data_IF_161631779367
#
_entry.id   IF_161631779367
#
_cell.length_a   1.000
_cell.length_b   1.000
_cell.length_c   1.000
_cell.angle_alpha   90.00
_cell.angle_beta   90.00
_cell.angle_gamma   90.00
#
_symmetry.space_group_name_H-M   'P 1'
#
loop_
_entity.id
_entity.type
_entity.pdbx_description
1 polymer ?
2 non-polymer ?
3 non-polymer ?
4 water ?
#
# COMPACT_ATOMS: atom_id res chain seq x y z
N UNK A 3 10.15 -6.14 -36.90
CA UNK A 3 9.45 -7.14 -36.02
C UNK A 3 8.57 -8.08 -36.80
N UNK A 4 8.46 -9.32 -36.32
CA UNK A 4 7.66 -10.34 -36.98
C UNK A 4 6.20 -10.19 -36.57
N UNK A 5 5.37 -9.77 -37.52
CA UNK A 5 3.94 -9.65 -37.29
C UNK A 5 3.28 -11.00 -37.08
N UNK A 6 3.80 -12.03 -37.76
CA UNK A 6 3.33 -13.41 -37.59
C UNK A 6 3.48 -13.87 -36.15
N UNK A 7 4.66 -13.60 -35.57
CA UNK A 7 4.98 -14.00 -34.20
C UNK A 7 4.13 -13.22 -33.19
N UNK A 8 4.14 -11.90 -33.31
CA UNK A 8 3.31 -11.03 -32.45
C UNK A 8 1.82 -11.35 -32.53
N UNK A 9 1.33 -11.71 -33.72
CA UNK A 9 -0.06 -12.12 -33.88
C UNK A 9 -0.37 -13.38 -33.09
N UNK A 10 0.57 -14.33 -33.08
CA UNK A 10 0.40 -15.54 -32.30
C UNK A 10 0.32 -15.24 -30.81
N UNK A 11 1.19 -14.35 -30.34
CA UNK A 11 1.14 -13.84 -28.95
C UNK A 11 -0.17 -13.13 -28.66
N UNK A 12 -0.65 -12.35 -29.63
CA UNK A 12 -1.94 -11.66 -29.53
C UNK A 12 -3.07 -12.66 -29.38
N UNK A 13 -3.04 -13.73 -30.19
CA UNK A 13 -4.04 -14.79 -30.11
C UNK A 13 -4.04 -15.49 -28.76
N UNK A 14 -2.86 -15.73 -28.19
CA UNK A 14 -2.74 -16.38 -26.89
C UNK A 14 -3.26 -15.50 -25.76
N UNK A 15 -2.95 -14.21 -25.84
CA UNK A 15 -3.40 -13.22 -24.90
C UNK A 15 -4.92 -13.07 -24.92
N UNK A 16 -5.49 -13.03 -26.13
CA UNK A 16 -6.92 -12.78 -26.28
C UNK A 16 -7.82 -14.01 -26.06
N UNK A 17 -7.25 -15.21 -26.24
CA UNK A 17 -7.98 -16.46 -26.02
C UNK A 17 -8.19 -16.69 -24.51
N UNK A 18 -7.20 -16.31 -23.72
CA UNK A 18 -7.29 -16.41 -22.25
C UNK A 18 -6.98 -15.06 -21.60
N UNK A 19 -7.92 -14.09 -21.68
CA UNK A 19 -7.60 -12.72 -21.26
C UNK A 19 -7.24 -12.58 -19.77
N UNK A 20 -7.85 -13.40 -18.91
CA UNK A 20 -7.55 -13.35 -17.48
C UNK A 20 -6.15 -13.86 -17.11
N UNK A 21 -5.52 -14.61 -18.00
CA UNK A 21 -4.19 -15.15 -17.76
C UNK A 21 -3.06 -14.36 -18.43
N UNK A 22 -3.43 -13.30 -19.14
CA UNK A 22 -2.48 -12.43 -19.86
C UNK A 22 -1.51 -11.79 -18.87
N UNK A 23 -0.23 -12.03 -19.12
CA UNK A 23 0.94 -11.58 -18.33
C UNK A 23 1.14 -12.24 -16.96
N UNK A 24 0.23 -13.14 -16.59
CA UNK A 24 0.39 -13.93 -15.36
C UNK A 24 1.60 -14.85 -15.45
N UNK A 25 2.36 -14.92 -14.37
CA UNK A 25 3.53 -15.80 -14.31
C UNK A 25 3.16 -17.16 -13.74
N UNK A 26 3.98 -18.17 -14.06
CA UNK A 26 3.89 -19.50 -13.48
C UNK A 26 4.29 -19.42 -12.00
N UNK A 27 3.89 -20.44 -11.23
CA UNK A 27 4.20 -20.57 -9.80
C UNK A 27 5.70 -20.39 -9.58
N UNK A 28 6.04 -19.48 -8.67
CA UNK A 28 7.43 -19.16 -8.39
C UNK A 28 7.89 -19.88 -7.13
N UNK A 29 9.20 -19.87 -6.90
CA UNK A 29 9.78 -20.57 -5.77
C UNK A 29 9.97 -19.67 -4.54
N UNK A 30 10.32 -18.42 -4.78
CA UNK A 30 10.57 -17.45 -3.71
C UNK A 30 9.26 -16.94 -3.13
N UNK A 31 9.15 -16.96 -1.80
CA UNK A 31 7.95 -16.51 -1.08
C UNK A 31 8.28 -15.31 -0.22
N UNK A 32 7.26 -14.48 0.06
CA UNK A 32 7.48 -13.25 0.79
C UNK A 32 6.45 -13.02 1.88
N UNK A 33 6.89 -12.37 2.97
CA UNK A 33 5.97 -11.82 3.94
C UNK A 33 6.14 -10.30 4.05
N UNK A 34 5.12 -9.57 3.62
CA UNK A 34 5.13 -8.12 3.71
C UNK A 34 4.35 -7.61 4.91
N UNK A 35 5.01 -6.84 5.76
CA UNK A 35 4.30 -6.15 6.82
C UNK A 35 4.35 -4.68 6.51
N UNK A 36 3.17 -4.08 6.40
CA UNK A 36 3.08 -2.67 6.07
C UNK A 36 1.90 -1.97 6.70
N UNK A 37 1.90 -0.64 6.60
CA UNK A 37 0.96 0.28 7.24
C UNK A 37 1.17 0.26 8.75
N UNK A 38 0.60 -0.74 9.43
CA UNK A 38 0.76 -0.95 10.88
C UNK A 38 0.64 0.31 11.71
N UNK A 39 -0.40 1.10 11.45
CA UNK A 39 -0.63 2.32 12.18
C UNK A 39 -1.28 2.00 13.52
N UNK A 40 -1.01 2.84 14.53
CA UNK A 40 -1.64 2.71 15.84
C UNK A 40 -3.16 2.78 15.76
N UNK A 41 -3.86 1.87 16.46
CA UNK A 41 -5.33 1.82 16.40
C UNK A 41 -5.98 2.89 17.29
N UNK A 42 -5.53 4.13 17.11
CA UNK A 42 -5.91 5.25 17.96
C UNK A 42 -6.56 6.36 17.15
N UNK A 43 -6.87 6.07 15.89
CA UNK A 43 -7.44 7.05 14.97
C UNK A 43 -7.57 6.56 13.54
N UNK A 44 -8.22 7.36 12.67
CA UNK A 44 -8.21 7.07 11.24
C UNK A 44 -6.83 7.31 10.65
N UNK A 45 -6.55 6.67 9.51
CA UNK A 45 -5.26 6.79 8.85
C UNK A 45 -4.96 8.22 8.41
N UNK A 46 -3.75 8.68 8.73
CA UNK A 46 -3.29 9.96 8.26
C UNK A 46 -2.84 9.82 6.82
N UNK A 47 -2.67 10.94 6.12
CA UNK A 47 -2.28 10.93 4.72
C UNK A 47 -0.84 10.42 4.52
N UNK A 48 0.01 10.59 5.53
CA UNK A 48 1.39 10.09 5.50
C UNK A 48 1.52 8.58 5.44
N UNK A 49 0.44 7.86 5.74
CA UNK A 49 0.39 6.41 5.62
C UNK A 49 0.07 5.96 4.19
N UNK A 50 -0.38 6.89 3.35
CA UNK A 50 -0.95 6.55 2.06
C UNK A 50 0.04 5.95 1.06
N UNK A 51 1.23 6.55 0.96
CA UNK A 51 2.25 6.04 0.04
C UNK A 51 2.66 4.62 0.37
N UNK A 52 2.96 4.34 1.64
CA UNK A 52 3.28 3.00 2.12
C UNK A 52 2.16 2.02 1.81
N UNK A 53 0.93 2.41 2.15
CA UNK A 53 -0.25 1.57 1.89
C UNK A 53 -0.44 1.26 0.39
N UNK A 54 -0.38 2.30 -0.44
CA UNK A 54 -0.62 2.16 -1.89
C UNK A 54 0.50 1.34 -2.52
N UNK A 55 1.75 1.65 -2.16
CA UNK A 55 2.90 0.89 -2.62
C UNK A 55 2.79 -0.59 -2.25
N UNK A 56 2.47 -0.89 -0.99
CA UNK A 56 2.43 -2.28 -0.53
C UNK A 56 1.35 -3.12 -1.16
N UNK A 57 0.19 -2.51 -1.40
CA UNK A 57 -0.92 -3.26 -1.99
C UNK A 57 -0.63 -3.53 -3.46
N UNK A 58 -0.05 -2.55 -4.13
CA UNK A 58 0.31 -2.73 -5.53
C UNK A 58 1.38 -3.81 -5.62
N UNK A 59 2.42 -3.71 -4.80
CA UNK A 59 3.45 -4.76 -4.69
C UNK A 59 2.85 -6.15 -4.51
N UNK A 60 1.91 -6.25 -3.56
CA UNK A 60 1.21 -7.51 -3.28
C UNK A 60 0.47 -8.04 -4.50
N UNK A 61 -0.37 -7.20 -5.11
CA UNK A 61 -1.14 -7.58 -6.30
C UNK A 61 -0.23 -8.02 -7.43
N UNK A 62 0.88 -7.30 -7.58
CA UNK A 62 1.85 -7.59 -8.63
C UNK A 62 2.57 -8.91 -8.36
N UNK A 63 3.07 -9.08 -7.14
CA UNK A 63 3.68 -10.35 -6.75
C UNK A 63 2.78 -11.56 -7.00
N UNK A 64 1.51 -11.45 -6.61
CA UNK A 64 0.55 -12.55 -6.80
C UNK A 64 0.31 -12.83 -8.29
N UNK A 65 0.16 -11.77 -9.08
CA UNK A 65 -0.04 -11.87 -10.53
C UNK A 65 1.10 -12.64 -11.17
N UNK A 66 2.32 -12.37 -10.72
CA UNK A 66 3.51 -12.97 -11.28
C UNK A 66 3.78 -14.38 -10.74
N UNK A 67 2.93 -14.86 -9.84
CA UNK A 67 3.01 -16.24 -9.36
C UNK A 67 3.81 -16.43 -8.09
N UNK A 68 4.14 -15.31 -7.42
CA UNK A 68 4.85 -15.39 -6.15
C UNK A 68 3.84 -15.63 -5.02
N UNK A 69 4.23 -16.47 -4.06
CA UNK A 69 3.49 -16.61 -2.79
C UNK A 69 3.83 -15.37 -1.98
N UNK A 70 2.82 -14.59 -1.62
CA UNK A 70 3.08 -13.27 -1.05
C UNK A 70 2.01 -12.96 -0.02
N UNK A 71 2.40 -12.98 1.25
CA UNK A 71 1.51 -12.69 2.37
C UNK A 71 1.66 -11.29 2.90
N UNK A 72 0.55 -10.76 3.42
CA UNK A 72 0.52 -9.43 4.00
C UNK A 72 0.04 -9.47 5.45
N UNK A 73 0.60 -8.57 6.26
CA UNK A 73 0.35 -8.54 7.69
C UNK A 73 0.43 -7.11 8.24
N UNK A 74 -0.42 -6.83 9.21
CA UNK A 74 -0.53 -5.54 9.86
C UNK A 74 -0.31 -5.79 11.34
N UNK A 75 0.59 -5.01 11.93
CA UNK A 75 0.89 -5.13 13.34
C UNK A 75 0.09 -4.10 14.12
N UNK A 76 -0.73 -4.58 15.05
CA UNK A 76 -1.58 -3.72 15.88
C UNK A 76 -0.89 -3.43 17.21
N UNK A 77 -0.49 -2.18 17.42
CA UNK A 77 0.14 -1.76 18.68
C UNK A 77 -0.93 -1.57 19.74
N UNK A 78 -1.49 -2.67 20.22
CA UNK A 78 -2.69 -2.60 21.07
C UNK A 78 -2.46 -2.93 22.54
N UNK A 79 -1.25 -2.68 23.02
CA UNK A 79 -0.95 -2.81 24.44
C UNK A 79 -1.80 -1.81 25.22
N UNK A 80 -2.19 -2.20 26.44
CA UNK A 80 -2.96 -1.34 27.33
C UNK A 80 -2.29 0.00 27.58
N UNK A 81 -0.96 -0.03 27.67
CA UNK A 81 -0.14 1.15 27.87
C UNK A 81 -0.06 2.05 26.63
N UNK A 82 -0.30 1.45 25.46
CA UNK A 82 -0.29 2.18 24.19
C UNK A 82 -1.65 2.84 23.91
N UNK A 83 -2.73 2.12 24.20
CA UNK A 83 -4.09 2.56 23.89
C UNK A 83 -4.81 3.27 25.04
N UNK A 84 -4.12 3.44 26.17
CA UNK A 84 -4.70 4.08 27.36
C UNK A 84 -5.22 5.49 27.05
N UNK A 85 -4.38 6.29 26.38
CA UNK A 85 -4.71 7.67 26.00
C UNK A 85 -5.97 7.76 25.12
N UNK A 86 -6.18 6.78 24.26
CA UNK A 86 -7.40 6.70 23.45
C UNK A 86 -8.64 6.51 24.34
N UNK A 87 -8.55 5.64 25.36
CA UNK A 87 -9.61 5.46 26.33
C UNK A 87 -9.84 6.72 27.16
N UNK A 88 -8.74 7.37 27.52
CA UNK A 88 -8.75 8.63 28.26
C UNK A 88 -9.45 9.74 27.49
N UNK A 89 -9.09 9.88 26.22
CA UNK A 89 -9.59 10.94 25.36
C UNK A 89 -11.09 10.86 25.09
N UNK A 90 -11.59 9.64 24.94
CA UNK A 90 -13.03 9.40 24.74
C UNK A 90 -13.84 9.77 25.97
N UNK A 91 -13.32 9.36 27.14
CA UNK A 91 -13.89 9.73 28.44
C UNK A 91 -14.03 11.25 28.59
N UNK A 92 -12.96 11.96 28.22
CA UNK A 92 -12.89 13.41 28.34
C UNK A 92 -13.87 14.13 27.43
N UNK A 93 -14.04 13.62 26.21
CA UNK A 93 -14.99 14.22 25.27
C UNK A 93 -16.44 13.83 25.56
N UNK A 94 -16.64 12.72 26.28
CA UNK A 94 -17.96 12.38 26.84
C UNK A 94 -18.31 13.41 27.92
N UNK A 95 -17.32 13.73 28.76
CA UNK A 95 -17.48 14.68 29.86
C UNK A 95 -17.79 16.12 29.42
N UNK A 96 -17.19 16.55 28.31
CA UNK A 96 -17.32 17.96 27.90
C UNK A 96 -18.35 18.22 26.80
N UNK A 97 -18.44 17.32 25.82
CA UNK A 97 -19.35 17.52 24.69
C UNK A 97 -20.73 16.86 24.89
N UNK A 98 -20.80 15.87 25.77
CA UNK A 98 -22.05 15.15 26.03
C UNK A 98 -22.57 15.43 27.45
N UNK A 99 -21.65 15.50 28.40
CA UNK A 99 -22.00 15.73 29.81
C UNK A 99 -21.80 17.18 30.27
N UNK A 100 -21.16 17.99 29.43
CA UNK A 100 -21.05 19.45 29.58
C UNK A 100 -20.36 20.00 30.84
N UNK A 101 -19.43 19.24 31.42
CA UNK A 101 -18.64 19.77 32.54
C UNK A 101 -17.27 20.31 32.11
N UNK A 102 -16.73 21.21 32.91
CA UNK A 102 -15.37 21.73 32.74
C UNK A 102 -14.34 20.67 33.12
N UNK A 103 -13.44 20.36 32.19
CA UNK A 103 -12.45 19.29 32.39
C UNK A 103 -11.00 19.71 32.16
N UNK A 104 -10.11 19.10 32.94
CA UNK A 104 -8.67 19.24 32.79
C UNK A 104 -8.17 18.47 31.58
N UNK A 105 -7.37 19.13 30.74
CA UNK A 105 -6.77 18.48 29.57
C UNK A 105 -5.26 18.40 29.68
N UNK A 106 -4.69 17.20 29.42
CA UNK A 106 -3.23 16.99 29.39
C UNK A 106 -2.59 17.61 28.15
N UNK A 107 -1.27 17.55 28.08
CA UNK A 107 -0.53 18.15 26.96
C UNK A 107 -0.58 17.30 25.69
N UNK A 108 -0.84 16.00 25.85
CA UNK A 108 -1.01 15.09 24.72
C UNK A 108 -2.34 14.35 24.84
N UNK A 109 -3.25 14.59 23.91
CA UNK A 109 -4.56 13.92 23.86
C UNK A 109 -5.13 13.86 22.44
N UNK A 110 -6.02 12.89 22.22
CA UNK A 110 -6.64 12.72 20.91
C UNK A 110 -7.95 13.50 20.77
N UNK A 111 -8.01 14.32 19.73
CA UNK A 111 -9.13 15.22 19.47
C UNK A 111 -9.58 15.12 18.02
N UNK A 112 -10.81 15.53 17.74
CA UNK A 112 -11.32 15.57 16.38
C UNK A 112 -12.76 15.12 16.25
N UNK A 113 -13.27 15.18 15.01
CA UNK A 113 -14.61 14.72 14.69
C UNK A 113 -14.78 13.23 15.01
N UNK A 114 -13.73 12.44 14.80
CA UNK A 114 -13.79 11.00 15.05
C UNK A 114 -13.89 10.68 16.55
N UNK A 115 -13.28 11.51 17.38
CA UNK A 115 -13.28 11.30 18.82
C UNK A 115 -14.65 11.61 19.43
N UNK A 116 -15.36 12.58 18.86
CA UNK A 116 -16.68 12.95 19.37
C UNK A 116 -17.77 11.99 18.88
N UNK A 117 -17.61 11.42 17.68
CA UNK A 117 -18.53 10.42 17.14
C UNK A 117 -18.46 9.12 17.93
N UNK A 118 -17.24 8.74 18.29
CA UNK A 118 -16.94 7.53 19.04
C UNK A 118 -17.41 7.67 20.50
N UNK A 119 -17.29 8.88 21.04
CA UNK A 119 -17.81 9.22 22.36
C UNK A 119 -19.34 9.11 22.44
N UNK A 120 -20.01 9.47 21.34
CA UNK A 120 -21.46 9.32 21.22
C UNK A 120 -21.85 7.85 21.11
N UNK A 121 -21.00 7.08 20.42
CA UNK A 121 -21.16 5.64 20.34
C UNK A 121 -20.94 5.00 21.71
N UNK A 122 -19.96 5.53 22.44
CA UNK A 122 -19.60 5.03 23.77
C UNK A 122 -20.71 5.27 24.80
N UNK A 123 -21.24 6.49 24.79
CA UNK A 123 -22.29 6.90 25.73
C UNK A 123 -23.58 6.11 25.53
N UNK A 124 -23.87 5.76 24.28
CA UNK A 124 -25.05 4.98 23.92
C UNK A 124 -24.93 3.51 24.33
N UNK A 125 -23.72 2.97 24.23
CA UNK A 125 -23.44 1.56 24.50
C UNK A 125 -23.34 1.27 26.00
N UNK A 126 -22.60 2.12 26.72
CA UNK A 126 -22.23 1.86 28.10
C UNK A 126 -23.10 2.56 29.13
N UNK A 127 -23.69 3.69 28.74
CA UNK A 127 -24.49 4.50 29.65
C UNK A 127 -23.64 5.43 30.51
N UNK A 128 -24.29 6.44 31.08
CA UNK A 128 -23.67 7.50 31.88
C UNK A 128 -22.82 7.01 33.04
N UNK A 129 -23.31 5.92 33.67
CA UNK A 129 -22.72 5.31 34.86
C UNK A 129 -21.27 4.85 34.68
N UNK A 130 -20.96 4.45 33.45
CA UNK A 130 -19.73 3.78 33.11
C UNK A 130 -18.53 4.71 33.15
N UNK A 131 -18.78 5.96 32.88
CA UNK A 131 -17.73 6.92 32.58
C UNK A 131 -16.99 7.49 33.79
N UNK A 132 -16.09 6.67 34.32
CA UNK A 132 -15.17 7.06 35.38
C UNK A 132 -13.77 6.54 35.04
N UNK A 133 -12.75 7.05 35.75
CA UNK A 133 -11.33 6.73 35.51
C UNK A 133 -10.96 5.24 35.63
N UNK A 134 -11.76 4.48 36.34
CA UNK A 134 -11.50 3.05 36.51
C UNK A 134 -11.87 2.21 35.29
N UNK A 135 -12.75 2.74 34.46
CA UNK A 135 -13.20 2.03 33.26
C UNK A 135 -12.46 2.42 31.97
N UNK A 136 -11.42 3.25 32.09
CA UNK A 136 -10.61 3.68 30.93
C UNK A 136 -10.05 2.52 30.08
N UNK A 137 -9.37 1.51 30.70
CA UNK A 137 -8.89 0.43 29.83
C UNK A 137 -9.98 -0.48 29.25
N UNK A 138 -11.14 -0.53 29.89
CA UNK A 138 -12.31 -1.21 29.32
C UNK A 138 -12.84 -0.43 28.11
N UNK A 139 -12.76 0.90 28.21
CA UNK A 139 -13.20 1.82 27.16
C UNK A 139 -12.21 1.77 25.99
N UNK A 140 -10.92 1.80 26.33
CA UNK A 140 -9.83 1.72 25.36
C UNK A 140 -9.84 0.43 24.53
N UNK A 141 -10.13 -0.71 25.17
CA UNK A 141 -10.24 -1.99 24.47
C UNK A 141 -11.36 -1.99 23.43
N UNK A 142 -12.52 -1.47 23.84
CA UNK A 142 -13.69 -1.31 22.98
C UNK A 142 -13.41 -0.33 21.86
N UNK A 143 -12.72 0.75 22.22
CA UNK A 143 -12.40 1.83 21.28
C UNK A 143 -11.42 1.41 20.21
N UNK A 144 -10.32 0.77 20.63
CA UNK A 144 -9.26 0.38 19.71
C UNK A 144 -9.76 -0.63 18.68
N UNK A 145 -10.76 -1.43 19.08
CA UNK A 145 -11.43 -2.34 18.18
C UNK A 145 -12.30 -1.61 17.16
N UNK A 146 -12.89 -0.49 17.57
CA UNK A 146 -13.68 0.35 16.67
C UNK A 146 -12.77 1.07 15.69
N UNK A 147 -11.64 1.56 16.18
CA UNK A 147 -10.64 2.23 15.35
C UNK A 147 -9.99 1.30 14.35
N UNK A 148 -9.80 0.04 14.73
CA UNK A 148 -9.27 -0.96 13.83
C UNK A 148 -10.28 -1.27 12.74
N UNK A 149 -11.56 -1.22 13.08
CA UNK A 149 -12.64 -1.33 12.10
C UNK A 149 -12.59 -0.13 11.15
N UNK A 150 -12.38 1.06 11.72
CA UNK A 150 -12.25 2.31 10.96
C UNK A 150 -11.05 2.28 10.00
N UNK A 151 -9.90 1.85 10.51
CA UNK A 151 -8.67 1.76 9.72
C UNK A 151 -8.87 0.77 8.57
N UNK A 152 -9.48 -0.38 8.87
CA UNK A 152 -9.79 -1.36 7.82
C UNK A 152 -10.63 -0.78 6.69
N UNK A 153 -11.63 0.01 7.04
CA UNK A 153 -12.47 0.63 6.00
C UNK A 153 -11.81 1.82 5.30
N UNK A 154 -10.92 2.53 6.00
CA UNK A 154 -10.03 3.53 5.40
C UNK A 154 -9.22 2.90 4.28
N UNK A 155 -8.69 1.71 4.53
CA UNK A 155 -7.93 0.94 3.57
C UNK A 155 -8.81 0.37 2.46
N UNK A 156 -10.01 -0.08 2.81
CA UNK A 156 -10.93 -0.65 1.83
C UNK A 156 -11.39 0.41 0.83
N UNK A 157 -11.52 1.64 1.31
CA UNK A 157 -11.83 2.80 0.48
C UNK A 157 -10.79 3.00 -0.64
N UNK A 158 -9.54 2.70 -0.34
CA UNK A 158 -8.45 2.77 -1.32
C UNK A 158 -8.17 1.41 -1.97
N UNK A 159 -9.13 0.49 -1.86
CA UNK A 159 -9.06 -0.86 -2.44
C UNK A 159 -7.94 -1.73 -1.83
N UNK A 160 -7.66 -1.51 -0.56
CA UNK A 160 -6.61 -2.25 0.15
C UNK A 160 -7.20 -3.15 1.23
N UNK A 161 -6.91 -4.44 1.12
CA UNK A 161 -7.22 -5.40 2.18
C UNK A 161 -5.94 -6.12 2.59
N UNK A 162 -5.67 -6.17 3.89
CA UNK A 162 -4.49 -6.86 4.43
C UNK A 162 -4.92 -8.21 5.02
N UNK A 163 -4.13 -9.25 4.76
CA UNK A 163 -4.57 -10.63 5.03
C UNK A 163 -4.46 -11.11 6.47
N UNK A 164 -3.72 -10.39 7.30
CA UNK A 164 -3.54 -10.78 8.70
C UNK A 164 -3.27 -9.58 9.59
N UNK A 165 -4.07 -9.43 10.63
CA UNK A 165 -3.84 -8.41 11.65
C UNK A 165 -3.36 -9.11 12.92
N UNK A 166 -2.20 -8.69 13.43
CA UNK A 166 -1.62 -9.34 14.63
C UNK A 166 -1.51 -8.39 15.81
N UNK A 167 -1.72 -8.92 17.01
CA UNK A 167 -1.75 -8.12 18.23
C UNK A 167 -0.41 -8.12 18.95
N UNK A 168 0.00 -6.92 19.40
CA UNK A 168 1.16 -6.73 20.28
C UNK A 168 1.00 -7.55 21.56
N UNK A 169 -0.22 -7.57 22.11
CA UNK A 169 -0.55 -8.28 23.34
C UNK A 169 -0.28 -9.79 23.30
N UNK A 170 -0.34 -10.39 22.11
CA UNK A 170 -0.06 -11.82 21.98
C UNK A 170 1.43 -12.18 21.99
N UNK A 171 2.28 -11.17 22.22
CA UNK A 171 3.74 -11.36 22.28
C UNK A 171 4.36 -11.10 23.65
N UNK A 172 3.54 -11.02 24.71
CA UNK A 172 4.05 -10.80 26.06
C UNK A 172 4.72 -12.05 26.61
N UNK A 173 4.19 -13.22 26.23
CA UNK A 173 4.76 -14.50 26.61
C UNK A 173 6.00 -14.86 25.79
N UNK A 174 6.23 -14.17 24.68
CA UNK A 174 7.29 -14.51 23.74
C UNK A 174 8.63 -13.82 23.99
N UNK A 175 8.66 -12.93 24.98
CA UNK A 175 9.84 -12.12 25.27
C UNK A 175 11.02 -12.95 25.78
N UNK A 176 10.71 -13.90 26.66
CA UNK A 176 11.75 -14.73 27.27
C UNK A 176 12.52 -15.55 26.25
N UNK A 177 11.81 -16.18 25.30
CA UNK A 177 12.42 -16.96 24.23
C UNK A 177 13.34 -16.13 23.34
N UNK A 178 12.98 -14.86 23.14
CA UNK A 178 13.80 -13.90 22.40
C UNK A 178 15.09 -13.59 23.17
N UNK A 179 14.97 -13.28 24.46
CA UNK A 179 16.13 -13.04 25.31
C UNK A 179 17.08 -14.23 25.28
N UNK A 180 16.52 -15.42 25.47
CA UNK A 180 17.27 -16.66 25.43
C UNK A 180 18.03 -16.86 24.13
N UNK A 181 17.32 -16.71 23.01
CA UNK A 181 17.92 -16.89 21.68
C UNK A 181 19.03 -15.87 21.44
N UNK A 182 18.80 -14.63 21.86
CA UNK A 182 19.80 -13.57 21.84
C UNK A 182 21.05 -13.92 22.66
N UNK A 183 20.86 -14.53 23.82
CA UNK A 183 21.99 -14.94 24.66
C UNK A 183 22.77 -16.09 24.05
N UNK A 184 22.06 -17.03 23.43
CA UNK A 184 22.67 -18.16 22.72
C UNK A 184 23.60 -17.74 21.57
N UNK A 185 23.44 -16.49 21.11
CA UNK A 185 24.30 -15.89 20.08
C UNK A 185 25.16 -14.76 20.64
N UNK A 186 25.17 -14.65 21.96
CA UNK A 186 25.95 -13.66 22.73
C UNK A 186 25.57 -12.22 22.41
N UNK A 187 24.28 -11.99 22.18
CA UNK A 187 23.79 -10.70 21.74
C UNK A 187 23.34 -9.78 22.83
N UNK A 188 23.26 -10.28 24.06
CA UNK A 188 22.79 -9.48 25.19
C UNK A 188 23.73 -9.51 26.36
N UNK A 189 23.70 -8.44 27.16
CA UNK A 189 24.50 -8.31 28.37
C UNK A 189 23.83 -7.36 29.35
N UNK A 190 24.15 -7.51 30.64
CA UNK A 190 23.65 -6.60 31.67
C UNK A 190 24.66 -5.50 31.95
N UNK A 191 24.13 -4.28 32.13
CA UNK A 191 24.88 -3.13 32.59
C UNK A 191 23.92 -2.12 33.21
N UNK A 192 24.32 -1.54 34.35
CA UNK A 192 23.56 -0.54 35.11
C UNK A 192 22.10 -0.92 35.37
N UNK A 193 21.89 -2.19 35.70
CA UNK A 193 20.54 -2.71 35.97
C UNK A 193 19.67 -2.90 34.75
N UNK A 194 20.27 -2.79 33.56
CA UNK A 194 19.54 -2.92 32.31
C UNK A 194 20.10 -4.06 31.48
N UNK A 195 19.25 -4.66 30.65
CA UNK A 195 19.70 -5.63 29.66
C UNK A 195 19.81 -4.91 28.32
N UNK A 196 20.98 -5.02 27.70
CA UNK A 196 21.30 -4.33 26.46
C UNK A 196 21.50 -5.32 25.32
N UNK A 197 21.20 -4.88 24.10
CA UNK A 197 21.60 -5.59 22.88
C UNK A 197 22.94 -5.05 22.40
N UNK A 198 23.89 -5.95 22.12
CA UNK A 198 25.24 -5.57 21.69
C UNK A 198 25.29 -5.29 20.20
N UNK A 199 24.46 -4.35 19.74
CA UNK A 199 24.22 -4.13 18.31
C UNK A 199 25.39 -3.48 17.58
N UNK A 200 26.23 -2.75 18.32
CA UNK A 200 27.44 -2.15 17.74
C UNK A 200 28.51 -3.19 17.35
N UNK A 201 28.36 -4.42 17.82
CA UNK A 201 29.20 -5.54 17.40
C UNK A 201 28.77 -6.07 16.01
N UNK A 202 27.66 -5.54 15.52
CA UNK A 202 27.06 -5.93 14.24
C UNK A 202 26.73 -4.72 13.35
N UNK A 203 27.46 -3.63 13.54
CA UNK A 203 27.37 -2.49 12.62
C UNK A 203 26.41 -1.37 12.95
N UNK A 204 25.78 -1.44 14.11
CA UNK A 204 24.94 -0.34 14.58
C UNK A 204 25.86 0.74 15.17
N UNK A 205 25.37 1.97 15.25
CA UNK A 205 26.08 3.10 15.83
C UNK A 205 26.48 2.84 17.28
N UNK A 206 25.51 2.42 18.09
CA UNK A 206 25.71 2.17 19.52
C UNK A 206 24.79 1.04 20.02
N UNK A 207 25.05 0.56 21.23
CA UNK A 207 24.23 -0.51 21.83
C UNK A 207 22.89 0.04 22.32
N UNK A 208 21.92 -0.85 22.46
CA UNK A 208 20.51 -0.46 22.67
C UNK A 208 19.88 -1.18 23.86
N UNK A 209 18.99 -0.49 24.56
CA UNK A 209 18.30 -1.09 25.71
C UNK A 209 17.15 -2.02 25.29
N UNK A 210 17.24 -3.27 25.73
CA UNK A 210 16.18 -4.25 25.53
C UNK A 210 15.23 -4.25 26.73
N UNK A 211 15.79 -4.42 27.94
CA UNK A 211 15.00 -4.40 29.16
C UNK A 211 15.47 -3.23 30.03
N UNK A 212 14.51 -2.40 30.44
CA UNK A 212 14.78 -1.27 31.32
C UNK A 212 15.08 -1.76 32.74
N UNK A 213 15.58 -0.85 33.57
CA UNK A 213 15.81 -1.06 35.01
C UNK A 213 14.52 -1.41 35.75
N UNK A 214 13.39 -1.11 35.10
CA UNK A 214 12.05 -1.36 35.59
C UNK A 214 11.74 -2.85 35.53
N UNK A 215 12.37 -3.56 34.60
CA UNK A 215 12.04 -4.95 34.31
C UNK A 215 11.15 -5.05 33.09
N UNK A 216 10.80 -3.91 32.51
CA UNK A 216 9.95 -3.87 31.33
C UNK A 216 10.72 -3.83 30.03
N UNK A 217 10.17 -4.50 29.02
CA UNK A 217 10.72 -4.47 27.66
C UNK A 217 10.53 -3.11 27.02
N UNK A 218 11.48 -2.72 26.18
CA UNK A 218 11.39 -1.49 25.41
C UNK A 218 10.56 -1.69 24.13
N UNK A 219 10.33 -0.61 23.39
CA UNK A 219 9.73 -0.71 22.06
C UNK A 219 10.61 -1.55 21.14
N UNK A 220 11.93 -1.40 21.27
CA UNK A 220 12.86 -2.20 20.47
C UNK A 220 12.70 -3.69 20.76
N UNK A 221 12.60 -4.02 22.05
CA UNK A 221 12.39 -5.40 22.49
C UNK A 221 11.15 -6.00 21.83
N UNK A 222 10.04 -5.29 21.92
CA UNK A 222 8.76 -5.67 21.30
C UNK A 222 8.93 -5.89 19.79
N UNK A 223 9.69 -5.01 19.16
CA UNK A 223 9.93 -5.06 17.71
C UNK A 223 10.77 -6.28 17.33
N UNK A 224 11.81 -6.56 18.11
CA UNK A 224 12.65 -7.75 17.94
C UNK A 224 11.86 -9.08 18.06
N UNK A 225 11.07 -9.17 19.14
CA UNK A 225 10.16 -10.31 19.38
C UNK A 225 9.25 -10.60 18.18
N UNK A 226 8.59 -9.56 17.67
CA UNK A 226 7.72 -9.69 16.50
C UNK A 226 8.50 -10.15 15.28
N UNK A 227 9.63 -9.51 15.03
CA UNK A 227 10.46 -9.85 13.89
C UNK A 227 11.02 -11.27 13.95
N UNK A 228 11.35 -11.73 15.16
CA UNK A 228 11.77 -13.11 15.39
C UNK A 228 10.69 -14.10 14.92
N UNK A 229 9.44 -13.82 15.30
CA UNK A 229 8.29 -14.58 14.78
C UNK A 229 8.19 -14.50 13.25
N UNK A 230 8.14 -13.30 12.67
CA UNK A 230 8.05 -13.16 11.19
C UNK A 230 9.14 -13.90 10.41
N UNK A 231 10.38 -13.82 10.88
CA UNK A 231 11.52 -14.43 10.17
C UNK A 231 11.67 -15.93 10.37
N UNK A 232 10.90 -16.50 11.27
CA UNK A 232 11.01 -17.94 11.52
C UNK A 232 9.74 -18.63 11.04
N UNK A 233 9.14 -18.09 9.97
CA UNK A 233 7.88 -18.61 9.48
C UNK A 233 7.99 -19.37 8.16
N UNK A 234 9.21 -19.45 7.62
CA UNK A 234 9.43 -20.21 6.39
C UNK A 234 9.36 -19.42 5.09
N UNK A 235 9.16 -18.10 5.18
CA UNK A 235 9.14 -17.26 3.98
C UNK A 235 10.55 -17.02 3.46
N UNK A 236 10.69 -16.95 2.14
CA UNK A 236 11.98 -16.63 1.52
C UNK A 236 12.54 -15.30 1.99
N UNK A 237 11.67 -14.31 2.11
CA UNK A 237 12.07 -12.95 2.50
C UNK A 237 10.96 -12.27 3.31
N UNK A 238 11.35 -11.44 4.29
CA UNK A 238 10.42 -10.52 4.93
C UNK A 238 10.67 -9.11 4.45
N UNK A 239 9.61 -8.46 3.98
CA UNK A 239 9.68 -7.07 3.52
C UNK A 239 8.96 -6.14 4.49
N UNK A 240 9.62 -5.05 4.89
CA UNK A 240 8.97 -3.97 5.61
C UNK A 240 8.90 -2.72 4.73
N UNK A 241 7.83 -1.96 4.91
CA UNK A 241 7.78 -0.61 4.35
C UNK A 241 7.75 0.39 5.50
N UNK A 242 8.82 1.16 5.63
CA UNK A 242 8.93 2.14 6.70
C UNK A 242 8.97 3.54 6.12
N UNK A 243 8.63 4.54 6.95
CA UNK A 243 8.79 5.94 6.57
C UNK A 243 10.27 6.24 6.48
N UNK A 244 10.64 7.10 5.53
CA UNK A 244 12.05 7.42 5.25
C UNK A 244 12.80 8.02 6.43
N UNK A 245 12.09 8.67 7.35
CA UNK A 245 12.71 9.22 8.55
C UNK A 245 13.14 8.16 9.58
N UNK A 246 12.80 6.90 9.32
CA UNK A 246 13.22 5.78 10.16
C UNK A 246 14.42 5.03 9.58
N UNK A 247 15.23 5.70 8.76
CA UNK A 247 16.43 5.10 8.17
C UNK A 247 17.45 4.66 9.23
N UNK A 248 17.63 5.48 10.26
CA UNK A 248 18.61 5.22 11.33
C UNK A 248 18.32 4.02 12.21
N UNK A 249 17.11 3.47 12.05
CA UNK A 249 16.63 2.35 12.83
C UNK A 249 16.96 1.01 12.16
N UNK A 250 17.34 1.06 10.88
CA UNK A 250 17.68 -0.16 10.13
C UNK A 250 18.82 -0.99 10.75
N UNK A 251 20.01 -0.37 11.03
CA UNK A 251 21.12 -1.19 11.53
C UNK A 251 20.86 -1.98 12.81
N UNK A 252 20.10 -1.41 13.76
CA UNK A 252 19.80 -2.11 15.02
C UNK A 252 18.85 -3.28 14.84
N UNK A 253 18.02 -3.24 13.80
CA UNK A 253 17.11 -4.33 13.54
C UNK A 253 17.84 -5.46 12.82
N UNK A 254 18.70 -5.12 11.88
CA UNK A 254 19.52 -6.12 11.18
C UNK A 254 20.45 -6.84 12.16
N UNK A 255 21.01 -6.08 13.10
CA UNK A 255 21.89 -6.59 14.15
C UNK A 255 21.17 -7.58 15.04
N UNK A 256 19.93 -7.25 15.40
CA UNK A 256 19.07 -8.12 16.19
C UNK A 256 18.81 -9.44 15.49
N UNK A 257 18.51 -9.37 14.18
CA UNK A 257 18.25 -10.57 13.39
C UNK A 257 19.47 -11.46 13.25
N UNK A 258 20.65 -10.86 13.16
CA UNK A 258 21.90 -11.61 13.12
C UNK A 258 22.13 -12.33 14.45
N UNK A 259 21.78 -11.66 15.55
CA UNK A 259 21.88 -12.23 16.88
C UNK A 259 20.74 -13.22 17.21
N UNK A 260 19.93 -13.55 16.23
CA UNK A 260 18.88 -14.56 16.39
C UNK A 260 19.11 -15.72 15.42
N UNK A 261 20.26 -15.67 14.75
CA UNK A 261 20.65 -16.76 13.85
C UNK A 261 20.20 -16.54 12.42
N UNK A 262 19.50 -15.42 12.19
CA UNK A 262 18.98 -15.11 10.86
C UNK A 262 20.02 -14.39 9.99
N UNK A 263 19.90 -14.59 8.69
CA UNK A 263 20.63 -13.80 7.70
C UNK A 263 19.81 -12.53 7.50
N UNK A 264 20.38 -11.40 7.90
CA UNK A 264 19.66 -10.12 7.85
C UNK A 264 19.41 -9.60 6.42
N UNK A 265 20.08 -10.20 5.43
CA UNK A 265 19.75 -9.93 4.02
C UNK A 265 18.37 -10.44 3.60
N UNK A 266 17.79 -11.32 4.41
CA UNK A 266 16.42 -11.80 4.19
C UNK A 266 15.35 -10.89 4.81
N UNK A 267 15.80 -9.79 5.42
CA UNK A 267 14.92 -8.69 5.79
C UNK A 267 15.19 -7.50 4.90
N UNK A 268 14.22 -7.20 4.04
CA UNK A 268 14.34 -6.13 3.05
C UNK A 268 13.53 -4.95 3.55
N UNK A 269 14.19 -3.81 3.79
CA UNK A 269 13.49 -2.60 4.22
C UNK A 269 13.29 -1.66 3.03
N UNK A 270 12.03 -1.38 2.72
CA UNK A 270 11.68 -0.38 1.69
C UNK A 270 11.28 0.93 2.37
N UNK A 271 11.90 2.04 1.97
CA UNK A 271 11.60 3.33 2.57
C UNK A 271 10.66 4.19 1.73
N UNK A 272 9.55 4.59 2.34
CA UNK A 272 8.54 5.42 1.68
C UNK A 272 8.80 6.89 2.02
N UNK A 273 9.10 7.68 0.99
CA UNK A 273 9.40 9.09 1.19
C UNK A 273 8.18 9.98 1.36
N UNK A 274 8.41 11.19 1.88
CA UNK A 274 7.36 12.16 2.13
C UNK A 274 6.65 12.59 0.83
N UNK A 275 5.35 12.85 0.96
CA UNK A 275 4.55 13.34 -0.15
C UNK A 275 4.04 14.77 0.15
N UNK A 276 4.17 15.67 -0.82
CA UNK A 276 3.56 17.00 -0.73
C UNK A 276 2.31 17.07 -1.59
N UNK A 277 1.18 17.34 -0.95
CA UNK A 277 -0.06 17.54 -1.69
C UNK A 277 -0.34 19.02 -1.84
N UNK A 278 -0.70 19.41 -3.05
CA UNK A 278 -1.03 20.80 -3.36
C UNK A 278 -2.44 20.92 -3.91
N UNK A 279 -3.06 22.07 -3.65
CA UNK A 279 -4.29 22.49 -4.35
C UNK A 279 -4.16 23.95 -4.73
N UNK A 280 -4.26 24.21 -6.04
CA UNK A 280 -4.13 25.55 -6.65
C UNK A 280 -2.77 26.23 -6.41
N UNK A 281 -1.73 25.42 -6.30
CA UNK A 281 -0.36 25.90 -6.09
C UNK A 281 0.04 26.05 -4.63
N UNK A 282 -0.94 25.93 -3.74
CA UNK A 282 -0.73 26.08 -2.31
C UNK A 282 -0.80 24.70 -1.65
N UNK A 283 0.03 24.45 -0.61
CA UNK A 283 -0.07 23.21 0.17
C UNK A 283 -1.48 22.90 0.70
N UNK A 284 -1.88 21.64 0.54
CA UNK A 284 -3.17 21.11 0.98
C UNK A 284 -3.41 21.29 2.48
N UNK A 285 -4.63 21.68 2.83
CA UNK A 285 -5.07 21.86 4.22
C UNK A 285 -6.60 21.81 4.31
N UNK A 286 -7.13 22.07 5.51
CA UNK A 286 -8.57 22.28 5.68
C UNK A 286 -8.87 23.42 6.66
N UNK A 290 -11.75 20.00 11.88
CA UNK A 290 -12.19 18.75 12.50
C UNK A 290 -11.02 17.81 12.81
N UNK A 291 -9.83 18.40 13.01
CA UNK A 291 -8.63 17.63 13.31
C UNK A 291 -7.34 18.38 12.99
N UNK A 292 -6.25 18.00 13.66
CA UNK A 292 -4.95 18.63 13.44
C UNK A 292 -4.08 17.88 12.40
N UNK A 293 -4.63 16.82 11.83
CA UNK A 293 -3.95 16.01 10.82
C UNK A 293 -4.82 15.87 9.56
N UNK A 294 -4.18 15.75 8.40
CA UNK A 294 -4.92 15.44 7.18
C UNK A 294 -5.14 13.93 7.10
N UNK A 295 -6.38 13.55 6.86
CA UNK A 295 -6.80 12.16 6.87
C UNK A 295 -6.74 11.58 5.46
N UNK A 296 -6.28 10.34 5.35
CA UNK A 296 -6.31 9.59 4.09
C UNK A 296 -7.72 9.57 3.51
N UNK A 297 -8.69 9.39 4.40
CA UNK A 297 -10.12 9.40 4.14
C UNK A 297 -10.62 10.68 3.46
N UNK A 298 -10.14 11.83 3.95
CA UNK A 298 -10.54 13.13 3.42
C UNK A 298 -10.06 13.31 1.98
N UNK A 299 -8.82 12.88 1.73
CA UNK A 299 -8.22 12.96 0.41
C UNK A 299 -8.94 12.03 -0.59
N UNK A 300 -9.25 10.81 -0.17
CA UNK A 300 -10.01 9.88 -1.03
C UNK A 300 -11.42 10.40 -1.31
N UNK A 301 -12.02 11.07 -0.33
CA UNK A 301 -13.33 11.71 -0.50
C UNK A 301 -13.27 12.77 -1.61
N UNK A 302 -12.17 13.52 -1.63
CA UNK A 302 -12.01 14.61 -2.56
C UNK A 302 -11.58 14.15 -3.95
N UNK A 303 -10.54 13.32 -4.02
CA UNK A 303 -9.97 12.95 -5.33
C UNK A 303 -10.41 11.59 -5.89
N UNK A 304 -10.99 10.73 -5.05
CA UNK A 304 -11.36 9.40 -5.50
C UNK A 304 -10.21 8.42 -5.41
N UNK A 305 -10.56 7.13 -5.36
CA UNK A 305 -9.62 6.04 -5.16
C UNK A 305 -8.59 5.87 -6.26
N UNK A 306 -9.05 5.89 -7.52
CA UNK A 306 -8.17 5.74 -8.68
C UNK A 306 -7.04 6.75 -8.68
N UNK A 307 -7.39 8.01 -8.37
CA UNK A 307 -6.42 9.10 -8.34
C UNK A 307 -5.39 8.86 -7.26
N UNK A 308 -5.83 8.44 -6.06
CA UNK A 308 -4.92 8.11 -4.96
C UNK A 308 -3.97 6.99 -5.36
N UNK A 309 -4.53 5.94 -5.95
CA UNK A 309 -3.77 4.79 -6.37
C UNK A 309 -2.76 5.15 -7.47
N UNK A 310 -3.06 6.18 -8.26
CA UNK A 310 -2.16 6.60 -9.32
C UNK A 310 -1.05 7.48 -8.77
N UNK A 311 -1.45 8.58 -8.14
CA UNK A 311 -0.55 9.62 -7.67
C UNK A 311 0.50 9.03 -6.74
N UNK A 312 0.07 8.18 -5.80
CA UNK A 312 0.96 7.66 -4.78
C UNK A 312 1.91 6.55 -5.25
N UNK A 313 1.71 6.11 -6.49
CA UNK A 313 2.58 5.11 -7.11
C UNK A 313 3.51 5.74 -8.16
N UNK A 314 3.30 7.02 -8.45
CA UNK A 314 3.79 7.62 -9.70
C UNK A 314 5.25 8.04 -9.70
N UNK A 315 5.91 8.00 -8.54
CA UNK A 315 7.33 8.29 -8.48
C UNK A 315 8.06 7.32 -7.56
N UNK A 316 9.31 7.04 -7.89
CA UNK A 316 10.20 6.17 -7.11
C UNK A 316 10.05 6.41 -5.60
N UNK A 317 9.91 5.31 -4.87
CA UNK A 317 9.44 5.29 -3.48
C UNK A 317 10.28 6.11 -2.49
N UNK A 318 11.60 6.10 -2.68
CA UNK A 318 12.52 6.84 -1.81
C UNK A 318 12.85 8.25 -2.33
N UNK A 319 12.04 8.74 -3.27
CA UNK A 319 12.17 10.11 -3.78
C UNK A 319 10.91 10.91 -3.44
N UNK A 320 11.08 12.22 -3.21
CA UNK A 320 9.98 13.14 -2.89
C UNK A 320 8.96 13.26 -4.01
N UNK A 321 7.68 13.16 -3.66
CA UNK A 321 6.59 13.27 -4.60
C UNK A 321 5.79 14.53 -4.28
N UNK A 322 5.62 15.38 -5.29
CA UNK A 322 4.79 16.56 -5.17
C UNK A 322 3.71 16.50 -6.23
N UNK A 323 2.46 16.70 -5.84
CA UNK A 323 1.37 16.67 -6.79
C UNK A 323 0.31 17.71 -6.47
N UNK A 324 -0.16 18.40 -7.51
CA UNK A 324 -1.26 19.33 -7.40
C UNK A 324 -2.55 18.64 -7.84
N UNK A 325 -3.51 18.56 -6.91
CA UNK A 325 -4.78 17.86 -7.14
C UNK A 325 -5.76 18.58 -8.08
N UNK A 326 -5.42 19.83 -8.43
CA UNK A 326 -6.23 20.62 -9.37
C UNK A 326 -6.07 20.09 -10.80
N UNK A 327 -5.01 19.31 -11.02
CA UNK A 327 -4.73 18.69 -12.32
C UNK A 327 -5.78 17.64 -12.69
N UNK A 328 -6.49 17.12 -11.68
CA UNK A 328 -7.55 16.12 -11.87
C UNK A 328 -8.88 16.71 -12.36
N UNK A 329 -8.89 18.02 -12.58
CA UNK A 329 -10.03 18.70 -13.16
C UNK A 329 -9.90 18.76 -14.68
N UNK A 330 -8.65 18.68 -15.16
CA UNK A 330 -8.35 18.67 -16.59
C UNK A 330 -8.78 17.36 -17.27
N UNK A 331 -9.07 17.44 -18.57
CA UNK A 331 -9.44 16.27 -19.34
C UNK A 331 -8.50 16.08 -20.53
N UNK A 332 -7.21 15.99 -20.23
CA UNK A 332 -6.19 15.81 -21.26
C UNK A 332 -5.02 14.96 -20.75
N UNK A 333 -3.84 15.19 -21.34
CA UNK A 333 -2.61 14.47 -21.01
C UNK A 333 -2.16 14.67 -19.56
N UNK A 334 -2.49 15.82 -18.99
CA UNK A 334 -2.07 16.18 -17.64
C UNK A 334 -2.84 15.48 -16.52
N UNK A 335 -4.01 14.92 -16.84
CA UNK A 335 -4.74 14.03 -15.92
C UNK A 335 -4.61 12.60 -16.40
N UNK A 336 -3.57 11.88 -15.92
CA UNK A 336 -3.23 10.60 -16.50
C UNK A 336 -4.31 9.54 -16.29
N UNK A 337 -5.00 9.57 -15.16
CA UNK A 337 -6.10 8.62 -14.92
C UNK A 337 -7.22 8.77 -15.96
N UNK A 338 -7.61 10.02 -16.22
CA UNK A 338 -8.61 10.33 -17.25
C UNK A 338 -8.13 9.82 -18.59
N UNK A 339 -6.91 10.21 -18.92
CA UNK A 339 -6.31 10.01 -20.22
C UNK A 339 -6.16 8.52 -20.54
N UNK A 340 -5.71 7.75 -19.55
CA UNK A 340 -5.56 6.31 -19.71
C UNK A 340 -6.93 5.64 -19.82
N UNK A 341 -7.86 6.00 -18.94
CA UNK A 341 -9.24 5.52 -19.03
C UNK A 341 -9.91 5.89 -20.35
N UNK A 342 -9.62 7.09 -20.83
CA UNK A 342 -10.16 7.58 -22.10
C UNK A 342 -9.73 6.69 -23.27
N UNK A 343 -8.48 6.24 -23.26
CA UNK A 343 -7.97 5.29 -24.24
C UNK A 343 -8.80 4.01 -24.25
N UNK A 344 -9.02 3.45 -23.06
CA UNK A 344 -9.80 2.23 -22.88
C UNK A 344 -11.26 2.40 -23.33
N UNK A 345 -11.87 3.52 -22.94
CA UNK A 345 -13.25 3.85 -23.30
C UNK A 345 -13.42 4.09 -24.81
N UNK A 346 -12.43 4.73 -25.42
CA UNK A 346 -12.41 5.00 -26.86
C UNK A 346 -12.43 3.70 -27.66
N UNK A 347 -11.71 2.69 -27.17
CA UNK A 347 -11.68 1.34 -27.77
C UNK A 347 -13.04 0.66 -27.64
N UNK A 348 -13.63 0.74 -26.44
CA UNK A 348 -14.94 0.16 -26.18
C UNK A 348 -16.01 0.74 -27.10
N UNK A 349 -15.93 2.05 -27.34
CA UNK A 349 -16.89 2.76 -28.19
C UNK A 349 -16.74 2.46 -29.68
N UNK A 350 -15.50 2.34 -30.17
CA UNK A 350 -15.28 2.00 -31.58
C UNK A 350 -15.79 0.57 -31.91
N UNK A 351 -15.72 -0.33 -30.92
CA UNK A 351 -16.28 -1.67 -31.08
C UNK A 351 -17.81 -1.66 -31.15
N UNK A 352 -18.43 -0.73 -30.43
CA UNK A 352 -19.87 -0.56 -30.42
C UNK A 352 -20.32 0.09 -31.73
N UNK A 353 -19.52 1.04 -32.21
CA UNK A 353 -19.75 1.72 -33.49
C UNK A 353 -19.70 0.75 -34.66
N UNK A 354 -18.74 -0.18 -34.62
CA UNK A 354 -18.57 -1.18 -35.67
C UNK A 354 -19.58 -2.32 -35.56
N UNK A 355 -20.30 -2.39 -34.44
CA UNK A 355 -21.25 -3.47 -34.18
C UNK A 355 -20.57 -4.82 -34.07
N UNK A 356 -19.43 -4.85 -33.40
CA UNK A 356 -18.64 -6.08 -33.26
C UNK A 356 -18.20 -6.36 -31.83
N UNK A 357 -18.07 -7.64 -31.51
CA UNK A 357 -17.47 -8.07 -30.26
C UNK A 357 -16.03 -8.48 -30.55
N UNK A 358 -15.23 -8.57 -29.48
CA UNK A 358 -13.79 -8.86 -29.60
C UNK A 358 -13.49 -10.24 -30.18
N UNK A 359 -14.48 -11.14 -30.11
CA UNK A 359 -14.35 -12.49 -30.67
C UNK A 359 -14.59 -12.53 -32.18
N UNK A 360 -15.23 -11.50 -32.72
CA UNK A 360 -15.51 -11.41 -34.16
C UNK A 360 -14.28 -10.99 -34.98
N UNK A 361 -13.29 -10.40 -34.31
CA UNK A 361 -12.11 -9.82 -34.97
C UNK A 361 -10.84 -10.64 -34.70
N UNK A 362 -11.02 -11.71 -33.93
CA UNK A 362 -9.95 -12.64 -33.53
C UNK A 362 -9.21 -13.26 -34.72
N UNK A 363 -9.98 -13.61 -35.75
CA UNK A 363 -9.50 -14.24 -36.98
C UNK A 363 -8.56 -13.38 -37.83
N UNK A 364 -8.50 -12.08 -37.56
CA UNK A 364 -7.58 -11.18 -38.25
C UNK A 364 -6.14 -11.53 -37.93
N UNK A 365 -5.22 -11.30 -38.87
CA UNK A 365 -3.84 -11.73 -38.69
C UNK A 365 -2.85 -10.60 -38.43
N UNK A 366 -3.33 -9.36 -38.50
CA UNK A 366 -2.54 -8.15 -38.17
C UNK A 366 -1.48 -7.79 -39.22
N UNK A 367 -1.50 -8.48 -40.35
CA UNK A 367 -0.47 -8.32 -41.38
C UNK A 367 -0.51 -6.94 -42.04
N UNK A 368 -1.67 -6.30 -42.04
CA UNK A 368 -1.81 -4.99 -42.70
C UNK A 368 -1.39 -3.80 -41.85
N UNK A 369 -1.05 -4.03 -40.59
CA UNK A 369 -0.61 -2.96 -39.68
C UNK A 369 0.61 -2.21 -40.21
N UNK A 370 0.53 -0.89 -40.19
CA UNK A 370 1.67 -0.03 -40.51
C UNK A 370 2.65 -0.03 -39.33
N UNK A 371 3.81 0.60 -39.50
CA UNK A 371 4.85 0.64 -38.47
C UNK A 371 4.35 1.14 -37.11
N UNK A 372 3.53 2.18 -37.13
CA UNK A 372 2.88 2.73 -35.92
C UNK A 372 1.99 1.72 -35.24
N UNK A 373 1.29 0.90 -36.03
CA UNK A 373 0.44 -0.15 -35.51
C UNK A 373 1.25 -1.29 -34.90
N UNK A 374 2.35 -1.66 -35.56
CA UNK A 374 3.23 -2.71 -35.05
C UNK A 374 3.91 -2.30 -33.74
N UNK A 375 4.35 -1.04 -33.66
CA UNK A 375 4.92 -0.50 -32.41
C UNK A 375 3.92 -0.60 -31.26
N UNK A 376 2.67 -0.23 -31.54
CA UNK A 376 1.61 -0.22 -30.55
C UNK A 376 1.25 -1.63 -30.14
N UNK A 377 1.28 -2.54 -31.11
CA UNK A 377 1.10 -3.97 -30.86
C UNK A 377 2.20 -4.49 -29.95
N UNK A 378 3.45 -4.19 -30.29
CA UNK A 378 4.58 -4.58 -29.45
C UNK A 378 4.42 -4.03 -28.05
N UNK A 379 4.07 -2.74 -27.96
CA UNK A 379 3.89 -2.05 -26.69
C UNK A 379 2.83 -2.75 -25.84
N UNK A 380 1.72 -3.14 -26.47
CA UNK A 380 0.66 -3.87 -25.78
C UNK A 380 1.20 -5.16 -25.17
N UNK A 381 1.92 -5.94 -25.96
CA UNK A 381 2.45 -7.24 -25.53
C UNK A 381 3.62 -7.15 -24.55
N UNK A 382 4.30 -6.01 -24.55
CA UNK A 382 5.45 -5.75 -23.69
C UNK A 382 5.13 -5.61 -22.19
N UNK A 383 3.84 -5.63 -21.84
CA UNK A 383 3.42 -5.52 -20.42
C UNK A 383 4.07 -6.56 -19.53
N UNK A 384 4.12 -7.81 -19.99
CA UNK A 384 4.75 -8.92 -19.25
C UNK A 384 6.17 -8.59 -18.78
N UNK A 385 7.00 -8.12 -19.72
CA UNK A 385 8.37 -7.71 -19.43
C UNK A 385 8.41 -6.59 -18.39
N UNK A 386 7.56 -5.58 -18.59
CA UNK A 386 7.49 -4.44 -17.68
C UNK A 386 7.16 -4.87 -16.26
N UNK A 387 6.13 -5.72 -16.11
CA UNK A 387 5.66 -6.16 -14.78
C UNK A 387 6.72 -6.94 -14.01
N UNK A 388 7.38 -7.87 -14.69
CA UNK A 388 8.46 -8.65 -14.09
C UNK A 388 9.62 -7.77 -13.68
N UNK A 389 9.93 -6.79 -14.52
CA UNK A 389 11.02 -5.86 -14.25
C UNK A 389 10.65 -4.93 -13.09
N UNK A 390 9.38 -4.51 -13.04
CA UNK A 390 8.89 -3.65 -11.97
C UNK A 390 8.97 -4.35 -10.61
N UNK A 391 8.59 -5.62 -10.58
CA UNK A 391 8.65 -6.37 -9.33
C UNK A 391 10.07 -6.56 -8.83
N UNK A 392 10.93 -7.10 -9.70
CA UNK A 392 12.29 -7.44 -9.35
C UNK A 392 13.15 -6.25 -8.91
N UNK A 393 12.88 -5.06 -9.42
CA UNK A 393 13.61 -3.85 -9.04
C UNK A 393 12.88 -3.05 -7.97
N UNK A 394 11.68 -3.51 -7.59
CA UNK A 394 10.76 -2.82 -6.67
C UNK A 394 10.36 -1.43 -7.19
N UNK A 395 10.44 -1.26 -8.51
CA UNK A 395 10.15 0.01 -9.16
C UNK A 395 8.72 0.06 -9.69
N UNK A 396 7.77 0.25 -8.78
CA UNK A 396 6.35 0.17 -9.17
C UNK A 396 5.87 1.32 -10.05
N UNK A 397 6.61 2.44 -10.06
CA UNK A 397 6.29 3.58 -10.91
C UNK A 397 6.45 3.29 -12.40
N UNK A 398 7.12 2.19 -12.75
CA UNK A 398 7.17 1.69 -14.12
C UNK A 398 5.78 1.29 -14.63
N UNK A 399 4.88 0.91 -13.74
CA UNK A 399 3.52 0.56 -14.15
C UNK A 399 2.71 1.80 -14.66
N UNK A 400 2.56 2.89 -13.85
CA UNK A 400 2.00 4.13 -14.42
C UNK A 400 2.74 4.69 -15.65
N UNK A 401 4.07 4.62 -15.66
CA UNK A 401 4.87 5.08 -16.80
C UNK A 401 4.53 4.34 -18.10
N UNK A 402 4.37 3.02 -17.99
CA UNK A 402 4.01 2.17 -19.12
C UNK A 402 2.66 2.59 -19.67
N UNK A 403 1.73 2.78 -18.76
CA UNK A 403 0.34 3.05 -19.08
C UNK A 403 0.18 4.42 -19.71
N UNK A 404 0.88 5.41 -19.15
CA UNK A 404 0.96 6.76 -19.70
C UNK A 404 1.37 6.76 -21.16
N UNK A 405 2.49 6.10 -21.45
CA UNK A 405 3.03 6.03 -22.79
C UNK A 405 2.13 5.24 -23.73
N UNK A 406 1.55 4.15 -23.23
CA UNK A 406 0.64 3.34 -24.04
C UNK A 406 -0.63 4.10 -24.41
N UNK A 407 -1.16 4.89 -23.47
CA UNK A 407 -2.36 5.70 -23.74
C UNK A 407 -2.05 6.79 -24.76
N UNK A 408 -0.90 7.45 -24.59
CA UNK A 408 -0.47 8.50 -25.50
C UNK A 408 -0.35 7.97 -26.93
N UNK A 409 0.36 6.85 -27.08
CA UNK A 409 0.56 6.22 -28.37
C UNK A 409 -0.72 5.69 -28.99
N UNK A 410 -1.61 5.10 -28.18
CA UNK A 410 -2.92 4.70 -28.68
C UNK A 410 -3.70 5.89 -29.22
N UNK A 411 -3.87 6.92 -28.40
CA UNK A 411 -4.64 8.09 -28.76
C UNK A 411 -4.16 8.66 -30.07
N UNK A 412 -2.85 8.85 -30.20
CA UNK A 412 -2.24 9.39 -31.40
C UNK A 412 -2.51 8.46 -32.60
N UNK A 413 -2.34 7.16 -32.42
CA UNK A 413 -2.64 6.21 -33.49
C UNK A 413 -4.09 6.30 -33.97
N UNK A 414 -5.04 6.27 -33.03
CA UNK A 414 -6.46 6.26 -33.39
C UNK A 414 -6.93 7.58 -34.03
N UNK A 415 -6.30 8.69 -33.64
CA UNK A 415 -6.56 9.98 -34.25
C UNK A 415 -6.18 10.00 -35.72
N UNK A 416 -5.15 9.24 -36.06
CA UNK A 416 -4.56 9.28 -37.39
C UNK A 416 -5.05 8.13 -38.27
N UNK A 417 -5.86 7.25 -37.70
CA UNK A 417 -6.28 6.06 -38.42
C UNK A 417 -7.79 5.84 -38.37
N UNK A 418 -8.40 5.79 -39.55
CA UNK A 418 -9.83 5.52 -39.68
C UNK A 418 -10.05 4.02 -39.45
N UNK A 419 -11.09 3.67 -38.68
CA UNK A 419 -11.29 2.28 -38.30
C UNK A 419 -12.55 1.65 -38.92
N UNK A 420 -13.72 2.13 -38.50
CA UNK A 420 -15.00 1.55 -38.92
C UNK A 420 -15.20 1.85 -40.40
N UNK A 421 -15.50 0.81 -41.19
CA UNK A 421 -15.69 0.95 -42.62
C UNK A 421 -14.47 0.68 -43.47
N UNK A 422 -13.27 0.75 -42.85
CA UNK A 422 -12.03 0.53 -43.60
C UNK A 422 -11.82 -0.94 -43.93
N UNK A 423 -10.95 -1.23 -44.90
CA UNK A 423 -10.75 -2.60 -45.41
C UNK A 423 -10.02 -3.47 -44.42
N UNK A 424 -9.38 -2.83 -43.44
CA UNK A 424 -8.64 -3.55 -42.41
C UNK A 424 -9.18 -3.24 -41.02
N UNK A 425 -10.51 -3.11 -40.96
CA UNK A 425 -11.24 -2.82 -39.74
C UNK A 425 -10.91 -3.84 -38.65
N UNK A 426 -11.00 -5.12 -39.01
CA UNK A 426 -10.74 -6.21 -38.08
C UNK A 426 -9.33 -6.23 -37.50
N UNK A 427 -8.34 -5.94 -38.33
CA UNK A 427 -6.94 -5.82 -37.92
C UNK A 427 -6.77 -4.73 -36.87
N UNK A 428 -7.36 -3.58 -37.15
CA UNK A 428 -7.29 -2.43 -36.24
C UNK A 428 -8.05 -2.68 -34.94
N UNK A 429 -9.25 -3.24 -35.05
CA UNK A 429 -10.03 -3.62 -33.88
C UNK A 429 -9.29 -4.63 -32.99
N UNK A 430 -8.70 -5.65 -33.61
CA UNK A 430 -7.96 -6.67 -32.85
C UNK A 430 -6.77 -6.05 -32.12
N UNK A 431 -6.06 -5.17 -32.83
CA UNK A 431 -5.01 -4.37 -32.22
C UNK A 431 -5.57 -3.65 -31.00
N UNK A 432 -6.69 -2.94 -31.18
CA UNK A 432 -7.30 -2.14 -30.12
C UNK A 432 -7.71 -3.01 -28.94
N UNK A 433 -8.21 -4.22 -29.22
CA UNK A 433 -8.67 -5.13 -28.17
C UNK A 433 -7.52 -5.55 -27.28
N UNK A 434 -6.34 -5.63 -27.87
CA UNK A 434 -5.14 -5.95 -27.11
C UNK A 434 -4.63 -4.78 -26.27
N UNK A 435 -4.74 -3.56 -26.79
CA UNK A 435 -4.41 -2.33 -26.05
C UNK A 435 -5.35 -2.17 -24.84
N UNK A 436 -6.65 -2.37 -25.07
CA UNK A 436 -7.64 -2.35 -24.00
C UNK A 436 -7.30 -3.36 -22.90
N UNK A 437 -6.80 -4.52 -23.30
CA UNK A 437 -6.47 -5.60 -22.37
C UNK A 437 -5.26 -5.27 -21.49
N UNK A 438 -4.23 -4.67 -22.09
CA UNK A 438 -3.06 -4.20 -21.34
C UNK A 438 -3.40 -3.09 -20.36
N UNK A 439 -4.30 -2.18 -20.77
CA UNK A 439 -4.71 -1.08 -19.91
C UNK A 439 -5.43 -1.66 -18.68
N UNK A 440 -6.40 -2.53 -18.95
CA UNK A 440 -7.22 -3.18 -17.93
C UNK A 440 -6.38 -4.03 -16.96
N UNK A 441 -5.52 -4.87 -17.50
CA UNK A 441 -4.61 -5.68 -16.71
C UNK A 441 -3.74 -4.82 -15.77
N UNK A 442 -2.95 -3.92 -16.34
CA UNK A 442 -2.03 -3.09 -15.55
C UNK A 442 -2.77 -2.26 -14.50
N UNK A 443 -3.86 -1.63 -14.91
CA UNK A 443 -4.73 -0.86 -14.01
C UNK A 443 -5.24 -1.70 -12.84
N UNK A 444 -5.65 -2.94 -13.08
CA UNK A 444 -6.20 -3.80 -12.02
C UNK A 444 -5.18 -4.13 -10.94
N UNK A 445 -3.90 -4.18 -11.33
CA UNK A 445 -2.79 -4.40 -10.39
C UNK A 445 -2.53 -3.17 -9.54
N UNK A 446 -3.03 -2.03 -10.00
CA UNK A 446 -3.01 -0.77 -9.25
C UNK A 446 -4.33 -0.56 -8.49
N UNK A 447 -5.20 -1.57 -8.49
CA UNK A 447 -6.50 -1.48 -7.82
C UNK A 447 -7.47 -0.51 -8.47
N UNK A 448 -7.30 -0.32 -9.78
CA UNK A 448 -8.13 0.57 -10.59
C UNK A 448 -8.85 -0.27 -11.64
N UNK A 449 -10.17 -0.12 -11.71
CA UNK A 449 -10.99 -0.78 -12.73
C UNK A 449 -11.15 0.15 -13.93
N UNK A 450 -10.76 -0.34 -15.11
CA UNK A 450 -10.83 0.44 -16.34
C UNK A 450 -12.26 0.70 -16.78
N UNK A 451 -12.52 1.92 -17.22
CA UNK A 451 -13.87 2.35 -17.62
C UNK A 451 -14.16 2.07 -19.09
N UNK A 452 -15.36 1.55 -19.35
CA UNK A 452 -15.85 1.33 -20.70
C UNK A 452 -16.49 2.58 -21.29
N UNK A 453 -16.96 3.47 -20.41
CA UNK A 453 -17.65 4.71 -20.80
C UNK A 453 -17.18 5.88 -19.94
N UNK A 454 -16.98 7.05 -20.54
CA UNK A 454 -16.65 8.25 -19.79
C UNK A 454 -17.91 9.09 -19.58
X LIG B 1 7.03 -16.92 -16.22
X LIG B 1 8.10 -17.84 -16.65
X LIG B 1 6.18 -17.63 -15.27
X LIG B 1 7.65 -15.76 -15.58
X LIG B 1 6.23 -16.48 -17.35
X LIG C 1 11.04 2.58 25.61
X LIG C 1 9.96 1.60 25.63
X LIG C 1 10.45 3.91 25.69
X LIG C 1 11.93 2.36 26.75
X LIG C 1 11.80 2.47 24.36
X LIG D 1 -13.53 5.77 -36.73
X LIG D 1 -13.95 4.44 -37.16
X LIG D 1 -13.88 5.93 -35.32
X LIG D 1 -12.10 5.93 -36.91
X LIG D 1 -14.21 6.77 -37.53
X LIG E 1 -1.77 -4.95 28.53
X LIG E 1 -1.75 -6.08 29.44
X LIG E 1 -3.15 -4.66 28.16
X LIG E 1 -1.16 -3.78 29.17
X LIG E 1 -1.00 -5.28 27.33
X LIG F 1 10.59 2.44 14.36
X LIG F 1 10.29 3.35 15.38
X LIG F 1 9.31 1.83 13.80
X LIG F 1 9.46 1.54 12.42
X LIG F 1 8.95 0.57 14.59
X LIG F 1 8.64 -0.51 13.74
#
# INVERSE_FOLDING_TARGET
MSLSKTFLNELANQALTNPNDFTKGEKKQESFLLEYVSANPTGPLHIGHARGAVFGDTLTRLARHLGYKFNTEYYVNDAGNQIYLLGLSILLSVKESILHENVEYPEQYYKGEYIVDLAKEAFEKFGKEFFSEENIPSLADWAKDKMLVLIKQNLEQAKIKIDSYVSERSYYDALNATLESLKEHKGIYEQEGKIWLASSQKGDEKDRVIIREDGRGTYLAADIVYHKDKMSRGYGKCINIWGADHHGYIPRMKAAMEFLGFDSNNLEIILAQMVSLLKDGEPYKMSKRAGNFILMSDVVDEIGSDALRYIFLSKKCDTHLEFDISDLQKEDSSNPVYYINYAHARIHQVFAKAGKKIDDVMKADLQSLNQDGVNLLFEALNLKAVLNDAFEARALQKIPDYLKNLAANFHKFYNENKVVGSANENDLLKLFSLVALSIKTAFSLMGIEAKNKMEHEGHHHHHH
SO4 S O1 O2 O3 O4
SO4 S O1 O2 O3 O4
SO4 S O1 O2 O3 O4
SO4 S O1 O2 O3 O4
GOL C1 O1 C2 O2 C3 O3
#
